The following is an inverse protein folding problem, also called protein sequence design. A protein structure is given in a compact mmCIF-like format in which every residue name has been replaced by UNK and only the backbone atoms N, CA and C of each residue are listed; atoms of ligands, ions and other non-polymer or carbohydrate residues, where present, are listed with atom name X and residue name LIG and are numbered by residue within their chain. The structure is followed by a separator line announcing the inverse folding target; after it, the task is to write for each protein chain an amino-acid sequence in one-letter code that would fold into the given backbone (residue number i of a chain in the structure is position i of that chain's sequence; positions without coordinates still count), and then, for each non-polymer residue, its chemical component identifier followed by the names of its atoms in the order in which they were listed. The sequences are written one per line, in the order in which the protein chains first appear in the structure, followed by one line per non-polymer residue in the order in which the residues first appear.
data_IF_430568314934
#
_entry.id   IF_430568314934
#
_cell.length_a   1.000
_cell.length_b   1.000
_cell.length_c   1.000
_cell.angle_alpha   90.00
_cell.angle_beta   90.00
_cell.angle_gamma   90.00
#
_symmetry.space_group_name_H-M   'P 1'
#
loop_
_entity.id
_entity.type
_entity.pdbx_description
1 polymer ?
#
# COMPACT_ATOMS: atom_id res chain seq x y z
N UNK A 1 4.78 15.88 19.04
CA UNK A 1 3.90 17.19 19.40
C UNK A 1 3.20 16.71 18.31
N UNK A 2 3.50 17.13 16.91
CA UNK A 2 2.25 16.75 15.94
C UNK A 2 1.69 15.72 15.81
N UNK A 3 2.65 14.73 15.87
CA UNK A 3 1.76 13.04 15.68
C UNK A 3 1.39 12.71 17.02
N UNK A 4 1.56 13.28 18.13
CA UNK A 4 0.89 12.60 19.55
C UNK A 4 -0.56 13.44 19.48
N UNK A 5 -0.76 14.87 19.35
CA UNK A 5 -1.69 15.97 19.50
C UNK A 5 -2.91 16.11 18.63
N UNK A 6 -2.46 15.54 16.80
CA UNK A 6 -3.14 15.29 15.76
C UNK A 6 -3.23 14.11 14.95
N UNK A 7 -2.40 13.05 15.74
CA UNK A 7 -2.62 11.97 15.09
C UNK A 7 -2.79 10.52 15.83
N UNK A 8 -2.07 10.34 17.13
CA UNK A 8 -2.22 9.68 18.18
C UNK A 8 -2.11 7.77 17.69
N UNK A 9 -1.85 7.61 16.27
CA UNK A 9 -2.13 6.11 15.86
C UNK A 9 -3.32 6.00 15.78
N UNK A 10 -4.22 6.89 15.34
CA UNK A 10 -5.90 6.97 15.65
C UNK A 10 -5.92 6.63 13.96
N UNK A 11 -6.84 6.00 12.96
CA UNK A 11 -6.82 5.30 11.91
C UNK A 11 -8.09 6.33 11.27
N UNK A 12 -8.68 7.24 12.59
CA UNK A 12 -9.50 8.12 11.63
C UNK A 12 -8.89 9.38 10.90
N UNK A 13 -7.92 9.33 12.06
CA UNK A 13 -7.28 11.04 11.87
C UNK A 13 -5.78 10.97 10.92
N UNK A 14 -5.81 9.68 10.30
CA UNK A 14 -4.69 9.55 9.25
C UNK A 14 -4.69 10.19 8.10
N UNK A 15 -5.55 11.06 7.65
CA UNK A 15 -6.11 12.14 7.06
C UNK A 15 -5.32 13.37 7.35
N UNK A 16 -4.44 13.49 7.73
CA UNK A 16 -4.14 14.70 8.48
C UNK A 16 -2.54 14.95 8.45
N UNK A 17 -2.36 13.85 8.26
CA UNK A 17 -0.94 13.42 8.07
C UNK A 17 -0.52 12.59 6.71
N UNK A 18 0.91 13.44 5.76
CA UNK A 18 1.59 13.19 5.20
C UNK A 18 1.71 11.47 5.27
N UNK A 19 1.81 10.61 4.53
CA UNK A 19 1.63 8.99 5.21
C UNK A 19 3.19 9.03 4.21
N UNK A 20 3.82 9.40 3.41
CA UNK A 20 5.49 9.61 3.60
C UNK A 20 6.32 9.62 5.17
N UNK A 21 5.26 10.84 5.83
CA UNK A 21 6.17 11.06 6.93
C UNK A 21 5.66 10.60 8.30
N UNK A 22 4.63 9.92 8.40
CA UNK A 22 3.73 8.71 9.08
C UNK A 22 4.57 7.80 9.35
N UNK A 23 4.30 6.95 8.08
CA UNK A 23 4.83 5.60 8.11
C UNK A 23 6.02 5.62 8.56
N UNK A 24 7.32 6.26 8.15
CA UNK A 24 8.75 6.44 8.80
C UNK A 24 8.94 5.82 10.48
N UNK A 25 7.53 6.82 10.94
CA UNK A 25 7.75 6.92 12.52
C UNK A 25 7.28 5.65 12.94
N UNK A 26 6.41 4.98 12.22
CA UNK A 26 5.81 3.74 13.25
C UNK A 26 6.34 2.66 13.12
N UNK A 27 6.62 2.48 11.55
CA UNK A 27 7.60 1.40 11.03
C UNK A 27 8.43 0.72 11.83
N UNK A 28 9.77 1.31 12.39
CA UNK A 28 10.80 0.59 13.37
C UNK A 28 10.17 0.22 14.45
N UNK A 29 9.25 0.42 15.09
CA UNK A 29 8.58 -0.43 16.10
C UNK A 29 7.35 -1.69 15.73
N UNK A 30 7.03 -1.42 14.13
CA UNK A 30 6.21 -2.75 13.70
C UNK A 30 7.16 -3.54 13.25
N UNK A 31 8.75 -3.61 12.86
CA UNK A 31 9.51 -4.27 12.61
C UNK A 31 9.65 -5.22 13.31
N UNK A 32 9.86 -5.50 14.42
CA UNK A 32 9.59 -6.44 15.57
C UNK A 32 8.55 -7.24 15.42
N UNK A 33 7.14 -7.11 15.35
CA UNK A 33 6.32 -7.53 15.20
C UNK A 33 6.03 -8.34 13.60
N UNK A 34 6.09 -7.55 12.96
CA UNK A 34 5.89 -8.33 11.55
C UNK A 34 7.05 -8.37 10.18
N UNK A 35 8.23 -7.80 10.68
CA UNK A 35 9.69 -8.21 10.04
C UNK A 35 9.50 -6.63 9.29
N UNK A 36 9.98 -5.92 8.27
CA UNK A 36 10.93 -5.33 7.93
C UNK A 36 9.38 -4.91 6.88
N UNK A 37 9.07 -3.60 7.10
CA UNK A 37 7.97 -2.87 5.96
C UNK A 37 8.47 -4.06 4.49
N UNK A 38 9.52 -4.02 3.78
CA UNK A 38 9.71 -4.43 2.42
C UNK A 38 9.67 -5.60 2.12
N UNK A 39 9.41 -6.35 3.24
CA UNK A 39 9.76 -7.86 3.08
C UNK A 39 7.93 -8.23 3.04
N UNK A 40 7.23 -7.57 4.22
CA UNK A 40 5.75 -7.63 4.38
C UNK A 40 5.25 -7.05 3.26
N UNK A 41 5.44 -5.68 2.68
CA UNK A 41 4.54 -5.75 1.99
C UNK A 41 4.94 -5.60 0.02
N UNK A 42 6.13 -6.44 0.10
CA UNK A 42 6.52 -6.82 -1.06
C UNK A 42 5.33 -8.12 -1.45
N UNK A 43 5.18 -9.64 -0.87
CA UNK A 43 3.84 -10.19 -1.25
C UNK A 43 2.87 -9.82 -2.20
N UNK A 44 2.02 -9.15 -1.33
CA UNK A 44 0.63 -8.39 -1.87
C UNK A 44 0.88 -7.23 -2.78
N UNK A 45 2.13 -6.80 -3.29
CA UNK A 45 2.62 -5.98 -4.38
C UNK A 45 2.69 -6.63 -5.31
N UNK A 46 4.16 -7.51 -5.39
CA UNK A 46 3.85 -8.44 -6.26
C UNK A 46 2.81 -9.49 -6.68
N UNK A 47 1.93 -9.69 -6.02
CA UNK A 47 0.88 -10.29 -6.43
C UNK A 47 -0.27 -10.00 -7.00
N UNK A 48 -0.26 -8.13 -6.33
CA UNK A 48 -1.36 -7.36 -7.74
C UNK A 48 -0.95 -6.81 -8.54
N UNK A 49 0.59 -6.90 -9.05
CA UNK A 49 1.60 -6.66 -10.49
C UNK A 49 0.74 -8.14 -11.27
N UNK A 50 1.47 -9.52 -10.74
CA UNK A 50 1.16 -10.38 -11.72
C UNK A 50 -0.55 -10.63 -11.55
N UNK A 51 -1.92 -10.16 -10.84
CA UNK A 51 -2.68 -9.76 -11.66
C UNK A 51 -3.05 -9.10 -12.49
N UNK A 52 -2.24 -7.09 -12.53
CA UNK A 52 -2.37 -6.59 -13.58
C UNK A 52 -1.90 -6.95 -14.70
N UNK A 53 -0.51 -7.57 -14.83
CA UNK A 53 0.10 -8.29 -15.80
C UNK A 53 -1.06 -9.08 -16.86
N UNK A 54 -1.72 -10.16 -15.89
CA UNK A 54 -2.98 -11.19 -16.22
C UNK A 54 -3.44 -10.51 -17.40
N UNK A 55 -4.26 -9.52 -16.52
CA UNK A 55 -5.46 -8.80 -17.09
C UNK A 55 -4.89 -7.96 -18.13
N UNK A 56 -3.61 -7.15 -18.22
CA UNK A 56 -3.28 -6.61 -19.22
C UNK A 56 -3.53 -7.26 -20.75
N UNK A 57 -2.92 -8.42 -20.54
CA UNK A 57 -2.05 -9.21 -21.13
C UNK A 57 -1.71 -8.25 -22.32
N UNK A 58 -1.79 -8.47 -23.72
CA UNK A 58 -1.44 -8.02 -25.02
C UNK A 58 -1.69 -6.13 -25.08
N UNK A 59 -1.01 -4.93 -24.68
CA UNK A 59 -1.50 -3.83 -24.72
C UNK A 59 -2.07 -3.34 -25.57
N UNK A 60 -2.00 -3.92 -26.71
CA UNK A 60 -3.33 -3.45 -27.86
C UNK A 60 -4.71 -3.51 -27.14
N UNK A 61 -5.20 -4.40 -26.31
CA UNK A 61 -6.78 -4.69 -25.75
C UNK A 61 -6.51 -4.50 -24.46
N UNK A 62 -5.57 -3.56 -23.71
CA UNK A 62 -5.56 -4.01 -22.32
C UNK A 62 -6.80 -3.44 -21.85
N UNK A 63 -7.23 -2.47 -21.85
CA UNK A 63 -8.64 -1.56 -21.87
C UNK A 63 -9.72 -2.57 -21.51
N UNK A 64 -9.79 -3.08 -23.31
CA UNK A 64 -10.95 -4.24 -23.33
C UNK A 64 -10.64 -5.05 -22.36
N UNK A 65 -9.87 -5.92 -22.20
CA UNK A 65 -9.41 -7.41 -21.18
C UNK A 65 -9.93 -6.50 -19.54
N UNK A 66 -9.07 -5.74 -19.19
CA UNK A 66 -9.03 -5.09 -17.78
C UNK A 66 -11.27 -4.55 -17.65
N UNK A 67 -11.41 -3.82 -18.50
CA UNK A 67 -12.84 -3.79 -18.55
C UNK A 67 -13.67 -5.12 -18.39
N UNK A 68 -13.43 -6.42 -19.26
CA UNK A 68 -14.23 -7.31 -19.10
C UNK A 68 -14.05 -7.89 -17.83
N UNK A 69 -13.06 -7.76 -16.92
CA UNK A 69 -12.83 -8.35 -15.70
C UNK A 69 -13.08 -7.80 -14.40
N UNK A 70 -13.79 -6.16 -14.43
CA UNK A 70 -14.65 -5.22 -13.93
C UNK A 70 -13.09 -5.17 -12.89
N UNK A 71 -11.93 -4.38 -13.50
CA UNK A 71 -11.21 -3.70 -13.03
C UNK A 71 -10.91 -2.26 -13.71
#
# INVERSE_FOLDING_TARGET
EFEDIYVERRSDQLHFIRQSVHSPNHLPREVSRIGPGIIYSQWPIERTFGNIEEEVKQHSNAFANMTQRGI
#
